data_IF_279843174136
#
_entry.id   IF_279843174136
#
_cell.length_a   1.000
_cell.length_b   1.000
_cell.length_c   1.000
_cell.angle_alpha   90.00
_cell.angle_beta   90.00
_cell.angle_gamma   90.00
#
_symmetry.space_group_name_H-M   'P 1'
#
loop_
_entity.id
_entity.type
_entity.pdbx_description
1 polymer ?
#
# COMPACT_ATOMS: atom_id res chain seq x y z
N UNK A 1 -29.18 -5.07 -38.58
CA UNK A 1 -28.80 -5.20 -36.35
C UNK A 1 -27.38 -4.68 -36.24
N UNK A 2 -27.03 -3.29 -36.05
CA UNK A 2 -26.01 -3.01 -35.86
C UNK A 2 -26.07 -3.18 -34.18
N UNK A 3 -25.50 -4.15 -33.57
CA UNK A 3 -25.59 -4.13 -32.20
C UNK A 3 -24.66 -2.44 -31.29
N UNK A 4 -25.31 -1.89 -30.67
CA UNK A 4 -24.77 -0.75 -30.49
C UNK A 4 -23.64 -1.17 -28.67
N UNK A 5 -22.44 -1.11 -28.93
CA UNK A 5 -21.84 -1.01 -27.52
C UNK A 5 -21.64 0.19 -26.96
N UNK A 6 -22.47 -0.31 -26.06
CA UNK A 6 -22.65 0.75 -24.16
C UNK A 6 -21.02 0.78 -24.27
N UNK A 7 -20.50 1.87 -24.39
CA UNK A 7 -19.79 2.89 -23.45
C UNK A 7 -19.95 2.37 -21.84
N UNK A 8 -19.28 1.75 -21.72
CA UNK A 8 -18.89 1.60 -20.08
C UNK A 8 -18.39 3.11 -19.74
N UNK A 9 -18.89 3.89 -18.81
CA UNK A 9 -18.41 4.68 -18.42
C UNK A 9 -17.31 4.37 -17.07
N UNK A 10 -16.17 5.18 -16.75
CA UNK A 10 -15.28 4.70 -16.35
C UNK A 10 -15.68 4.83 -14.70
N UNK A 11 -15.45 3.70 -14.26
CA UNK A 11 -16.21 3.86 -12.52
C UNK A 11 -15.61 4.84 -12.17
N UNK A 12 -16.02 5.69 -10.92
CA UNK A 12 -15.13 6.93 -10.07
C UNK A 12 -14.01 5.89 -9.10
N UNK A 13 -13.78 6.14 -8.87
CA UNK A 13 -11.94 6.13 -7.94
C UNK A 13 -12.59 5.40 -6.65
N UNK A 14 -13.55 6.07 -6.26
CA UNK A 14 -14.88 5.32 -5.13
C UNK A 14 -14.76 4.06 -5.33
N UNK A 15 -15.49 3.85 -6.39
CA UNK A 15 -16.33 2.43 -6.84
C UNK A 15 -15.18 1.59 -7.34
N UNK A 16 -14.18 1.84 -7.88
CA UNK A 16 -13.03 1.44 -8.00
C UNK A 16 -12.25 0.89 -7.24
N UNK A 17 -12.22 1.09 -5.72
CA UNK A 17 -11.75 0.97 -4.57
C UNK A 17 -12.64 0.20 -3.64
N UNK A 18 -13.88 -0.11 -3.73
CA UNK A 18 -15.06 -1.06 -3.54
C UNK A 18 -14.94 -1.92 -3.83
N UNK A 19 -14.25 -2.23 -5.19
CA UNK A 19 -14.93 -2.96 -6.34
C UNK A 19 -13.56 -4.18 -6.25
N UNK A 20 -12.39 -4.18 -4.76
CA UNK A 20 -10.96 -4.47 -4.80
C UNK A 20 -12.05 -5.48 -3.84
N UNK A 21 -10.76 -6.72 -3.81
CA UNK A 21 -10.99 -7.85 -3.52
C UNK A 21 -9.94 -7.82 -2.21
N UNK A 22 -11.10 -7.83 -0.94
CA UNK A 22 -10.15 -7.95 0.49
C UNK A 22 -9.70 -8.82 0.74
N UNK A 23 -8.16 -8.75 1.64
CA UNK A 23 -7.75 -9.82 2.50
C UNK A 23 -7.83 -9.73 3.93
N UNK A 24 -8.36 -10.48 4.39
CA UNK A 24 -8.37 -10.41 5.98
C UNK A 24 -7.23 -11.80 6.54
N UNK A 25 -5.60 -11.29 6.57
CA UNK A 25 -4.35 -12.03 6.82
C UNK A 25 -4.25 -12.03 8.73
N UNK A 26 -4.94 -13.22 9.56
CA UNK A 26 -4.71 -13.17 10.65
C UNK A 26 -3.99 -14.46 11.25
N UNK A 27 -3.05 -13.98 12.09
CA UNK A 27 -2.21 -14.06 13.27
C UNK A 27 -2.65 -14.32 14.52
N UNK A 28 -2.93 -15.97 15.43
CA UNK A 28 -3.19 -15.79 16.66
C UNK A 28 -2.11 -16.37 17.65
N UNK A 29 -2.01 -16.22 18.28
CA UNK A 29 -0.48 -16.26 19.45
C UNK A 29 -1.60 -17.06 21.04
N UNK A 30 -1.08 -18.10 21.28
CA UNK A 30 -1.56 -18.49 22.63
C UNK A 30 -0.48 -18.36 23.43
N UNK A 31 -1.24 -18.17 24.78
CA UNK A 31 -0.05 -18.07 25.88
C UNK A 31 -1.19 -18.99 27.47
N UNK A 32 -0.18 -20.32 27.22
CA UNK A 32 -0.92 -20.94 28.18
C UNK A 32 -1.10 -20.33 30.13
N UNK A 33 -1.71 -20.70 31.08
CA UNK A 33 -1.13 -20.64 32.17
C UNK A 33 0.34 -20.67 32.92
N UNK A 34 0.95 -21.25 32.50
CA UNK A 34 2.48 -21.69 33.02
C UNK A 34 2.94 -21.22 31.85
N UNK A 35 2.92 -20.32 30.60
CA UNK A 35 4.23 -20.47 30.05
C UNK A 35 4.41 -18.61 29.84
N UNK A 36 5.58 -18.58 29.93
CA UNK A 36 6.34 -17.07 29.90
C UNK A 36 5.72 -16.38 28.77
N UNK A 37 5.96 -16.93 27.66
CA UNK A 37 5.87 -16.09 26.26
C UNK A 37 4.34 -16.22 25.44
N UNK A 38 3.92 -15.42 24.48
CA UNK A 38 2.97 -15.97 23.69
C UNK A 38 3.79 -17.05 22.07
N UNK A 39 3.06 -18.37 22.14
CA UNK A 39 3.97 -18.97 20.96
C UNK A 39 2.33 -19.15 19.93
N UNK A 40 2.76 -19.55 18.51
CA UNK A 40 1.95 -19.33 17.59
C UNK A 40 0.57 -20.15 17.64
N UNK A 41 -0.57 -20.56 17.64
CA UNK A 41 -1.61 -20.63 17.48
C UNK A 41 -2.57 -21.05 16.84
N UNK A 42 -2.49 -20.52 15.96
CA UNK A 42 -2.78 -20.33 14.47
C UNK A 42 -2.72 -19.49 13.95
N UNK A 43 -2.93 -19.81 11.91
CA UNK A 43 -3.29 -18.24 11.07
C UNK A 43 -3.98 -19.01 9.92
N UNK A 44 -4.54 -17.43 9.22
CA UNK A 44 -5.84 -18.02 8.59
C UNK A 44 -5.50 -16.39 7.19
N UNK A 45 -5.80 -16.51 6.26
CA UNK A 45 -6.29 -16.53 5.34
C UNK A 45 -7.66 -16.20 4.74
N UNK A 46 -8.32 -14.77 4.68
CA UNK A 46 -9.93 -14.91 4.58
C UNK A 46 -10.07 -14.14 3.43
N UNK A 47 -11.56 -13.83 3.06
CA UNK A 47 -12.02 -12.93 1.98
C UNK A 47 -12.97 -12.84 2.35
N UNK A 48 -14.20 -13.33 3.48
CA UNK A 48 -14.59 -12.92 4.13
C UNK A 48 -15.11 -13.32 5.82
N UNK A 49 -15.43 -11.62 6.57
CA UNK A 49 -14.97 -11.70 7.51
C UNK A 49 -16.06 -12.76 8.42
N UNK A 50 -16.79 -13.37 8.09
CA UNK A 50 -18.11 -13.93 8.76
C UNK A 50 -17.32 -15.64 8.94
N UNK A 51 -16.30 -15.77 8.41
CA UNK A 51 -15.55 -17.07 8.31
C UNK A 51 -14.26 -16.89 9.34
N UNK A 52 -13.87 -15.84 9.66
CA UNK A 52 -13.12 -15.50 10.69
C UNK A 52 -13.79 -15.87 12.18
N UNK A 53 -13.95 -17.54 12.86
CA UNK A 53 -14.30 -17.82 13.71
C UNK A 53 -13.17 -18.56 14.56
N UNK A 54 -12.58 -18.87 15.46
CA UNK A 54 -11.70 -19.20 15.95
C UNK A 54 -12.05 -20.16 17.59
N UNK A 55 -11.98 -21.24 17.70
CA UNK A 55 -12.09 -21.99 19.20
C UNK A 55 -11.38 -21.58 20.15
N UNK A 56 -10.97 -21.34 20.87
CA UNK A 56 -10.23 -21.23 21.84
C UNK A 56 -10.37 -21.53 22.91
N UNK A 57 -9.48 -22.13 23.60
CA UNK A 57 -9.17 -21.96 25.64
C UNK A 57 -9.39 -20.99 26.46
N UNK A 58 -10.44 -21.20 27.08
CA UNK A 58 -10.98 -20.45 28.07
C UNK A 58 -9.93 -19.87 29.21
N UNK A 59 -9.09 -20.59 29.50
CA UNK A 59 -8.24 -20.68 30.74
C UNK A 59 -6.72 -20.08 30.18
N UNK A 60 -6.98 -19.79 28.41
CA UNK A 60 -5.69 -19.17 28.01
C UNK A 60 -6.18 -18.13 27.75
N UNK A 61 -4.77 -16.96 27.57
CA UNK A 61 -4.37 -16.16 27.13
C UNK A 61 -3.83 -16.02 25.32
N UNK A 62 -4.63 -14.78 24.80
CA UNK A 62 -4.01 -14.86 22.99
C UNK A 62 -3.90 -13.30 22.77
N UNK A 63 -3.26 -13.54 21.86
CA UNK A 63 -2.72 -12.46 21.32
C UNK A 63 -3.08 -12.15 19.51
N UNK A 64 -3.90 -11.79 18.91
CA UNK A 64 -4.04 -11.41 17.65
C UNK A 64 -3.38 -10.10 16.68
N UNK A 65 -3.07 -10.78 15.68
CA UNK A 65 -2.26 -10.11 14.60
C UNK A 65 -3.40 -9.94 12.95
N UNK A 66 -3.75 -8.68 12.66
CA UNK A 66 -4.51 -8.87 11.94
C UNK A 66 -4.01 -7.69 10.76
N UNK A 67 -3.93 -8.20 9.26
CA UNK A 67 -3.52 -7.15 8.27
C UNK A 67 -4.40 -7.23 7.24
N UNK A 68 -5.22 -6.45 6.71
CA UNK A 68 -6.14 -6.30 5.19
C UNK A 68 -5.33 -5.29 4.81
N UNK A 69 -5.40 -6.29 3.22
CA UNK A 69 -4.97 -5.93 2.22
C UNK A 69 -6.07 -5.68 0.98
N UNK A 70 -5.77 -4.60 0.06
CA UNK A 70 -6.60 -4.83 -0.77
C UNK A 70 -5.79 -5.59 -2.37
N UNK A 71 -6.72 -5.69 -3.25
CA UNK A 71 -6.08 -6.54 -4.65
C UNK A 71 -6.87 -6.64 -5.09
N UNK A 72 -6.76 -6.37 -6.67
CA UNK A 72 -7.89 -6.18 -8.34
C UNK A 72 -8.61 -7.92 -8.27
N UNK A 73 -7.88 -8.74 -7.76
CA UNK A 73 -8.24 -9.77 -8.05
C UNK A 73 -8.57 -10.93 -6.67
N UNK A 74 -8.97 -11.92 -6.79
CA UNK A 74 -8.99 -13.06 -5.79
C UNK A 74 -8.51 -13.92 -5.33
N UNK A 75 -6.97 -13.62 -5.74
CA UNK A 75 -6.05 -14.61 -6.27
C UNK A 75 -4.19 -14.09 -5.02
N UNK A 76 -4.06 -14.61 -4.64
CA UNK A 76 -2.95 -14.57 -3.67
C UNK A 76 -1.45 -15.29 -3.29
N UNK A 77 -0.71 -14.81 -3.26
CA UNK A 77 0.71 -15.37 -3.12
C UNK A 77 1.05 -16.63 -2.29
N UNK A 78 1.21 -17.82 -3.09
CA UNK A 78 1.81 -19.07 -1.86
C UNK A 78 3.21 -19.80 -2.41
N UNK A 79 3.78 -20.63 -1.65
CA UNK A 79 4.45 -21.04 -2.14
C UNK A 79 4.88 -22.22 -1.08
N UNK A 80 4.96 -23.25 -1.60
CA UNK A 80 5.22 -24.59 -1.00
C UNK A 80 4.04 -24.89 -0.56
N UNK A 81 2.38 -24.54 -0.80
CA UNK A 81 1.12 -24.69 0.23
C UNK A 81 0.88 -23.84 0.82
N UNK A 82 2.45 -22.86 1.30
CA UNK A 82 1.71 -21.38 2.16
C UNK A 82 1.52 -20.68 2.01
N UNK A 83 0.66 -19.43 2.27
CA UNK A 83 0.19 -18.08 1.75
C UNK A 83 1.35 -17.33 2.47
N UNK A 84 1.72 -16.22 1.81
CA UNK A 84 3.03 -15.69 1.66
C UNK A 84 2.35 -14.08 1.79
N UNK A 85 2.20 -13.77 2.70
CA UNK A 85 1.25 -12.52 3.57
C UNK A 85 2.88 -11.04 3.48
N UNK A 86 2.26 -10.50 2.93
CA UNK A 86 1.37 -9.75 1.82
C UNK A 86 2.22 -9.78 0.77
N UNK A 87 1.98 -10.99 0.29
CA UNK A 87 2.18 -10.85 -1.43
C UNK A 87 3.86 -10.69 -1.32
N UNK A 88 4.54 -11.83 -1.21
CA UNK A 88 5.85 -11.96 -1.07
C UNK A 88 6.07 -11.96 -2.38
N UNK A 89 7.61 -11.22 -2.65
CA UNK A 89 8.17 -11.46 -3.81
C UNK A 89 9.02 -13.51 -4.04
N UNK A 90 8.80 -13.93 -4.96
CA UNK A 90 9.38 -15.12 -5.15
C UNK A 90 8.52 -16.34 -5.51
N UNK A 91 7.15 -15.85 -5.05
CA UNK A 91 6.20 -16.76 -5.02
C UNK A 91 5.09 -16.95 -5.97
N UNK A 92 4.51 -18.16 -6.20
CA UNK A 92 3.59 -18.22 -7.65
C UNK A 92 2.27 -17.57 -7.04
N UNK A 93 1.91 -16.83 -7.67
CA UNK A 93 0.39 -16.18 -7.67
C UNK A 93 -0.78 -17.10 -8.31
N UNK A 94 -1.80 -17.24 -7.80
CA UNK A 94 -2.81 -17.84 -8.38
C UNK A 94 -3.64 -19.19 -7.40
N UNK A 95 -2.94 -19.20 -5.89
CA UNK A 95 -3.90 -19.37 -4.90
C UNK A 95 -5.16 -18.93 -4.56
N UNK A 96 -6.00 -19.18 -3.71
CA UNK A 96 -7.23 -18.82 -3.48
C UNK A 96 -7.15 -19.34 -1.81
N UNK A 97 -7.49 -17.81 -1.36
CA UNK A 97 -7.80 -17.74 0.21
C UNK A 97 -8.74 -19.23 0.57
N UNK A 98 -8.12 -19.67 1.72
CA UNK A 98 -9.09 -21.12 1.71
C UNK A 98 -10.52 -20.83 3.07
N UNK A 99 -10.43 -19.81 3.69
CA UNK A 99 -11.05 -19.39 4.58
C UNK A 99 -11.61 -19.87 5.74
N UNK A 100 -10.02 -20.61 6.62
CA UNK A 100 -10.22 -21.58 7.31
C UNK A 100 -8.72 -21.09 7.85
N UNK A 101 -9.12 -21.17 9.73
CA UNK A 101 -7.80 -21.38 10.56
C UNK A 101 -6.79 -22.95 10.25
N UNK A 102 -5.58 -22.18 9.74
CA UNK A 102 -4.65 -23.71 10.39
C UNK A 102 -3.99 -23.79 11.59
N UNK A 103 -4.19 -24.59 12.36
CA UNK A 103 -3.38 -24.58 13.53
C UNK A 103 -1.89 -25.31 13.60
N UNK A 104 -1.04 -24.42 13.60
CA UNK A 104 0.38 -24.72 13.34
C UNK A 104 0.94 -23.89 14.90
N UNK A 105 2.10 -24.37 15.27
CA UNK A 105 3.19 -24.23 16.01
C UNK A 105 4.31 -23.66 15.53
N UNK A 106 4.77 -24.19 14.28
CA UNK A 106 5.95 -23.56 13.48
C UNK A 106 5.33 -22.54 11.98
N UNK A 107 4.14 -22.39 11.93
CA UNK A 107 3.97 -21.62 10.77
C UNK A 107 3.10 -20.62 11.02
N UNK A 108 3.22 -19.49 10.00
CA UNK A 108 2.55 -18.25 10.87
C UNK A 108 2.35 -17.38 9.01
N UNK A 109 1.37 -16.73 9.02
CA UNK A 109 1.47 -15.67 7.90
C UNK A 109 2.57 -14.53 8.13
N UNK A 110 4.04 -15.13 7.97
CA UNK A 110 5.37 -14.34 7.85
C UNK A 110 4.72 -12.89 7.25
N UNK A 111 5.22 -11.70 7.33
CA UNK A 111 5.41 -10.25 7.10
C UNK A 111 4.50 -9.74 7.23
N UNK A 112 3.54 -10.04 8.15
CA UNK A 112 2.65 -9.26 8.45
C UNK A 112 2.80 -7.72 8.58
N UNK A 113 3.79 -7.58 9.55
CA UNK A 113 4.44 -6.35 10.03
C UNK A 113 5.15 -5.89 9.12
N UNK A 114 6.07 -6.51 8.36
CA UNK A 114 7.28 -6.02 7.42
C UNK A 114 6.66 -5.98 6.22
N UNK A 115 6.82 -4.69 6.32
CA UNK A 115 6.98 -4.17 4.22
C UNK A 115 7.34 -5.02 3.68
N UNK A 116 7.41 -5.75 3.31
CA UNK A 116 8.54 -6.33 2.36
C UNK A 116 7.70 -6.40 0.99
N UNK A 117 8.45 -6.32 -0.13
CA UNK A 117 8.30 -6.18 -1.42
C UNK A 117 7.51 -6.42 -1.68
N UNK A 118 6.03 -5.65 -2.11
CA UNK A 118 5.18 -6.20 -3.20
C UNK A 118 5.96 -6.63 -4.70
N UNK A 119 4.86 -6.84 -5.60
CA UNK A 119 5.38 -6.92 -7.08
C UNK A 119 4.17 -6.14 -7.80
N UNK A 120 5.18 -5.23 -8.18
CA UNK A 120 4.16 -4.55 -9.09
C UNK A 120 4.95 -4.31 -10.73
N UNK A 121 4.32 -4.85 -12.01
CA UNK A 121 4.68 -4.89 -13.54
C UNK A 121 5.77 -5.86 -13.55
N UNK A 122 5.93 -6.92 -12.33
CA UNK A 122 6.39 -8.41 -12.67
C UNK A 122 7.99 -7.82 -11.89
N UNK A 123 8.29 -6.64 -10.95
CA UNK A 123 9.59 -6.20 -10.09
C UNK A 123 8.98 -5.81 -8.78
N UNK A 124 10.15 -6.19 -7.96
CA UNK A 124 9.64 -5.81 -6.78
C UNK A 124 10.01 -4.00 -6.22
N UNK A 125 9.01 -3.75 -5.55
CA UNK A 125 8.80 -2.59 -5.29
C UNK A 125 8.65 -2.35 -3.99
N UNK A 126 9.59 -1.20 -3.62
CA UNK A 126 9.29 -1.07 -1.91
C UNK A 126 7.62 -0.27 -1.38
N UNK A 127 7.42 -0.03 -2.31
CA UNK A 127 6.15 0.62 -2.07
C UNK A 127 5.17 0.38 -2.57
N UNK A 128 3.89 -0.45 -2.76
CA UNK A 128 3.50 -1.22 -3.44
C UNK A 128 1.95 0.10 -3.76
N UNK A 129 1.41 -0.33 -4.52
CA UNK A 129 0.25 0.26 -4.98
C UNK A 129 -1.07 -0.47 -3.92
N UNK A 130 -0.78 -0.48 -3.10
CA UNK A 130 -1.83 -1.51 -1.95
C UNK A 130 -2.25 -0.61 -0.79
N UNK A 131 -3.48 -0.80 -1.06
CA UNK A 131 -3.89 -0.53 0.56
C UNK A 131 -3.72 -1.30 2.00
N UNK A 132 -3.03 -1.36 2.95
CA UNK A 132 -3.22 -1.86 4.04
C UNK A 132 -3.46 -1.21 5.11
N UNK A 133 -3.79 -2.12 6.01
CA UNK A 133 -4.60 -1.35 7.43
C UNK A 133 -4.28 -3.16 8.35
N UNK A 134 -3.72 -2.81 9.41
CA UNK A 134 -2.97 -3.44 10.70
C UNK A 134 -3.52 -3.09 11.90
N UNK A 135 -3.83 -4.04 12.74
CA UNK A 135 -4.38 -3.78 13.84
C UNK A 135 -4.17 -5.13 14.78
N UNK A 136 -4.01 -5.14 15.85
CA UNK A 136 -3.56 -6.26 17.18
C UNK A 136 -4.37 -5.59 18.32
N UNK A 137 -4.35 -7.48 18.53
CA UNK A 137 -4.98 -7.09 20.40
C UNK A 137 -3.43 -8.17 20.55
N UNK A 138 -3.17 -6.99 22.04
CA UNK A 138 -1.84 -7.66 22.39
C UNK A 138 -2.41 -8.90 23.45
N UNK A 139 -3.38 -8.85 24.29
CA UNK A 139 -3.95 -9.54 25.58
C UNK A 139 -4.65 -9.90 25.18
N UNK A 140 -5.91 -10.77 25.68
CA UNK A 140 -7.32 -10.99 25.49
C UNK A 140 -7.35 -12.49 26.06
N UNK A 141 -8.35 -12.36 27.28
CA UNK A 141 -9.16 -13.94 27.81
C UNK A 141 -10.32 -13.96 27.14
N UNK A 142 -10.62 -15.31 26.61
CA UNK A 142 -11.92 -15.74 25.67
C UNK A 142 -12.98 -15.63 27.21
N UNK A 143 -12.60 -15.84 28.35
CA UNK A 143 -13.40 -16.00 29.41
C UNK A 143 -14.18 -14.65 29.34
N UNK A 144 -13.93 -13.29 28.75
CA UNK A 144 -14.45 -12.08 29.61
C UNK A 144 -14.66 -11.35 28.33
N UNK A 145 -14.33 -11.78 26.97
CA UNK A 145 -14.96 -11.20 25.70
C UNK A 145 -15.32 -12.78 24.52
N UNK A 146 -16.98 -12.62 23.80
CA UNK A 146 -17.04 -13.31 22.85
C UNK A 146 -16.96 -12.74 21.57
N UNK A 147 -17.00 -11.63 21.45
CA UNK A 147 -16.68 -10.74 20.14
C UNK A 147 -15.24 -9.85 20.34
N UNK A 148 -14.62 -9.52 19.23
CA UNK A 148 -13.47 -9.35 19.18
C UNK A 148 -13.20 -7.82 18.39
N UNK A 149 -13.22 -7.21 18.86
CA UNK A 149 -13.09 -5.55 18.17
C UNK A 149 -11.61 -5.16 17.74
N UNK A 150 -11.02 -5.10 16.61
CA UNK A 150 -9.44 -5.46 16.35
C UNK A 150 -9.57 -3.65 15.71
N UNK A 151 -8.92 -2.48 16.12
CA UNK A 151 -8.76 -1.67 15.58
C UNK A 151 -7.65 -0.79 14.57
N UNK A 152 -8.27 -1.11 13.20
CA UNK A 152 -7.43 -1.33 12.07
C UNK A 152 -6.78 0.25 11.62
N UNK A 153 -5.56 0.44 11.32
CA UNK A 153 -5.17 1.79 11.14
C UNK A 153 -4.38 1.31 9.80
N UNK A 154 -4.82 2.55 8.32
CA UNK A 154 -3.95 2.75 7.28
C UNK A 154 -2.61 2.93 7.08
N UNK A 155 -1.75 1.58 6.93
CA UNK A 155 -0.48 1.89 6.65
C UNK A 155 -0.18 2.36 5.26
N UNK A 156 -0.47 3.35 4.94
CA UNK A 156 -0.59 3.90 3.65
C UNK A 156 -0.27 5.73 3.85
N UNK A 157 0.53 6.07 2.40
CA UNK A 157 0.40 7.47 1.84
C UNK A 157 -0.04 7.46 0.44
N UNK A 158 -0.32 8.80 0.43
CA UNK A 158 -0.67 9.14 -1.20
C UNK A 158 0.46 10.05 -1.87
N UNK A 159 0.38 9.76 -3.56
CA UNK A 159 1.20 10.86 -4.04
C UNK A 159 0.43 11.50 -4.96
N UNK A 160 0.23 12.49 -5.53
CA UNK A 160 -0.07 12.97 -6.58
C UNK A 160 0.71 13.55 -7.42
N UNK A 161 1.07 13.27 -8.32
CA UNK A 161 2.06 14.09 -9.36
C UNK A 161 1.23 14.75 -10.37
N UNK A 162 1.52 15.63 -10.09
CA UNK A 162 1.42 17.12 -11.49
C UNK A 162 2.65 17.65 -12.32
N UNK A 163 3.08 16.51 -13.60
CA UNK A 163 3.62 17.02 -14.41
C UNK A 163 3.74 17.49 -15.44
N UNK A 164 4.41 19.00 -15.99
CA UNK A 164 4.02 19.51 -16.98
C UNK A 164 5.17 18.87 -18.06
N UNK A 165 5.25 18.69 -19.55
CA UNK A 165 5.82 18.30 -20.27
C UNK A 165 6.82 19.41 -20.35
N UNK A 166 8.35 19.04 -20.16
CA UNK A 166 9.35 19.77 -21.05
C UNK A 166 8.65 20.22 -22.55
N UNK A 167 9.29 21.35 -22.22
CA UNK A 167 9.11 22.39 -24.21
C UNK A 167 10.19 21.57 -24.94
N UNK A 168 11.26 20.77 -24.35
CA UNK A 168 12.14 19.97 -25.69
C UNK A 168 12.48 19.07 -24.63
N UNK A 169 13.36 18.03 -25.43
CA UNK A 169 13.91 16.94 -25.08
C UNK A 169 13.21 15.88 -24.38
N UNK A 170 13.21 15.08 -23.34
CA UNK A 170 12.92 14.25 -22.91
C UNK A 170 13.53 14.47 -20.88
N UNK A 171 12.00 14.13 -20.18
CA UNK A 171 12.13 14.33 -18.57
C UNK A 171 11.82 13.04 -18.27
N UNK A 172 12.68 12.39 -17.71
CA UNK A 172 12.73 11.42 -16.56
C UNK A 172 12.51 11.39 -14.75
N UNK A 173 11.10 11.07 -14.93
CA UNK A 173 10.97 11.14 -12.89
C UNK A 173 11.57 10.36 -12.05
N UNK A 174 12.01 9.50 -11.51
CA UNK A 174 12.27 8.17 -10.12
C UNK A 174 11.76 8.59 -8.93
N UNK A 175 10.78 7.54 -8.66
CA UNK A 175 10.55 7.74 -7.22
C UNK A 175 10.19 6.11 -7.03
N UNK A 176 10.41 5.94 -5.74
CA UNK A 176 10.16 4.23 -4.77
C UNK A 176 10.34 3.16 -5.76
N UNK A 177 10.89 2.99 -6.78
CA UNK A 177 10.95 2.26 -8.08
C UNK A 177 9.64 2.51 -9.19
N UNK A 178 9.54 3.24 -9.14
CA UNK A 178 8.71 3.89 -10.34
C UNK A 178 9.18 4.78 -10.99
N UNK A 179 8.92 4.97 -12.44
CA UNK A 179 9.18 6.46 -13.29
C UNK A 179 8.04 6.55 -14.34
N UNK A 180 8.07 7.96 -14.39
CA UNK A 180 7.13 8.65 -15.40
C UNK A 180 8.14 9.59 -16.38
N UNK A 181 7.72 9.00 -17.32
CA UNK A 181 8.50 9.54 -18.70
C UNK A 181 7.65 10.24 -19.53
N UNK A 182 8.43 11.87 -20.09
CA UNK A 182 7.40 13.19 -20.69
C UNK A 182 8.35 13.57 -21.96
N UNK A 183 7.62 13.59 -22.83
CA UNK A 183 8.65 14.60 -24.18
C UNK A 183 7.53 15.37 -24.18
N UNK A 184 8.55 16.68 -24.98
CA UNK A 184 7.57 17.86 -25.99
C UNK A 184 5.94 17.14 -25.87
N UNK A 185 5.53 16.15 -26.87
CA UNK A 185 4.46 15.99 -27.15
C UNK A 185 3.83 15.04 -26.23
N UNK A 186 4.02 15.30 -25.35
CA UNK A 186 3.05 14.06 -24.15
C UNK A 186 2.35 14.96 -23.58
N UNK A 187 0.68 14.40 -23.41
CA UNK A 187 0.17 15.77 -22.43
C UNK A 187 0.60 15.87 -20.68
N UNK A 188 -0.53 16.74 -20.41
CA UNK A 188 -0.11 17.20 -18.71
C UNK A 188 0.37 15.79 -18.27
N UNK A 189 0.70 14.92 -17.39
CA UNK A 189 0.68 14.22 -16.49
C UNK A 189 0.38 13.94 -14.87
N UNK A 190 -1.04 14.04 -14.55
CA UNK A 190 -1.78 13.99 -13.81
C UNK A 190 -2.76 13.12 -13.37
N UNK A 191 -1.71 12.24 -12.07
CA UNK A 191 -1.48 10.46 -11.59
C UNK A 191 -1.52 10.88 -10.15
N UNK A 192 -2.67 10.09 -9.27
CA UNK A 192 -2.76 10.05 -8.27
C UNK A 192 -2.64 8.71 -8.07
N UNK A 193 -1.90 8.07 -6.91
CA UNK A 193 -1.85 7.11 -6.12
C UNK A 193 -1.74 7.04 -4.69
N UNK A 194 -2.31 5.85 -3.97
CA UNK A 194 -2.35 5.54 -2.94
C UNK A 194 -1.03 4.16 -2.60
N UNK A 195 -0.07 4.48 -1.34
CA UNK A 195 1.00 3.19 -1.64
C UNK A 195 1.14 2.89 -0.10
N UNK A 196 1.24 1.80 0.06
CA UNK A 196 1.56 0.88 1.41
C UNK A 196 3.40 1.46 1.67
N UNK A 197 3.30 1.84 2.96
CA UNK A 197 4.41 1.59 3.53
C UNK A 197 5.57 0.35 3.95
N UNK A 198 6.78 0.14 3.74
CA UNK A 198 7.30 -0.68 3.73
C UNK A 198 7.32 -1.33 5.13
N UNK A 199 7.22 -0.53 6.43
CA UNK A 199 7.32 -1.00 8.20
C UNK A 199 6.14 -0.79 8.21
N UNK A 200 5.11 -1.70 7.89
CA UNK A 200 3.30 -1.72 8.55
C UNK A 200 3.75 -1.22 10.40
N UNK A 201 4.25 -2.33 10.57
CA UNK A 201 3.97 -1.80 12.24
C UNK A 201 4.81 -0.41 12.45
N UNK A 202 5.48 0.16 12.46
CA UNK A 202 6.28 1.50 12.27
C UNK A 202 4.90 2.60 12.09
N UNK A 203 4.44 2.33 10.72
CA UNK A 203 3.42 2.95 9.86
C UNK A 203 2.28 3.36 10.68
N UNK A 204 1.82 2.35 11.60
CA UNK A 204 0.46 2.39 11.86
C UNK A 204 0.99 3.42 13.50
N UNK A 205 2.19 3.13 13.94
CA UNK A 205 2.12 4.44 14.93
C UNK A 205 1.64 6.11 15.16
N UNK A 206 1.41 6.77 15.80
CA UNK A 206 1.29 8.04 15.49
C UNK A 206 2.17 8.82 15.44
N UNK A 207 2.21 9.67 14.66
CA UNK A 207 2.59 10.93 13.97
C UNK A 207 4.37 10.01 13.29
N UNK A 208 3.99 8.99 13.03
CA UNK A 208 4.80 8.47 11.97
C UNK A 208 4.86 9.32 10.77
N UNK A 209 6.22 9.17 10.30
CA UNK A 209 6.84 10.25 8.96
C UNK A 209 8.21 9.46 8.89
N UNK A 210 8.26 9.12 7.25
CA UNK A 210 9.50 8.79 6.74
C UNK A 210 10.14 9.62 5.20
N UNK A 211 10.88 9.48 4.87
CA UNK A 211 11.24 10.25 3.37
C UNK A 211 11.77 9.58 2.53
N UNK A 212 11.36 9.68 1.37
CA UNK A 212 11.77 9.41 -0.04
C UNK A 212 12.55 10.33 -1.15
N UNK A 213 13.24 9.48 -1.82
CA UNK A 213 13.89 10.10 -2.94
C UNK A 213 13.34 10.31 -4.47
N UNK A 214 12.83 11.65 -4.49
CA UNK A 214 12.48 11.50 -5.90
C UNK A 214 13.57 12.39 -6.76
N UNK A 215 14.21 11.98 -7.85
CA UNK A 215 14.69 12.18 -9.07
C UNK A 215 14.31 12.38 -10.54
N UNK A 216 14.59 14.09 -11.02
CA UNK A 216 13.92 14.40 -12.12
C UNK A 216 15.69 14.44 -12.67
N UNK A 217 15.39 13.68 -13.88
CA UNK A 217 16.47 13.73 -15.04
C UNK A 217 15.84 14.38 -16.38
N UNK A 218 16.20 15.92 -17.04
CA UNK A 218 16.24 15.97 -18.08
C UNK A 218 17.10 16.21 -19.24
N UNK A 219 17.09 15.29 -20.09
CA UNK A 219 17.59 15.20 -21.38
C UNK A 219 17.17 15.91 -22.76
N UNK A 220 18.31 17.52 -23.04
CA UNK A 220 17.49 18.63 -24.17
C UNK A 220 17.84 17.60 -25.06
N UNK A 221 17.15 18.74 -25.99
CA UNK A 221 17.35 18.09 -27.65
C UNK A 221 18.62 18.07 -28.44
N UNK A 222 19.88 18.93 -27.50
CA UNK A 222 21.45 19.23 -28.10
C UNK A 222 22.17 18.09 -27.13
N UNK A 223 21.32 17.36 -26.34
CA UNK A 223 21.88 15.86 -25.46
C UNK A 223 22.58 16.76 -24.39
N UNK A 224 22.25 17.74 -23.81
CA UNK A 224 22.51 18.46 -22.58
C UNK A 224 21.80 17.69 -21.31
N UNK A 225 22.17 16.78 -20.20
CA UNK A 225 21.56 16.66 -19.35
C UNK A 225 21.39 16.84 -18.17
N UNK A 226 20.42 17.08 -17.64
CA UNK A 226 20.79 18.19 -16.22
C UNK A 226 19.34 16.99 -15.28
N UNK A 227 20.18 17.08 -14.33
CA UNK A 227 19.66 16.20 -12.93
C UNK A 227 19.61 16.88 -11.81
N UNK A 228 18.41 16.65 -10.89
CA UNK A 228 17.92 17.06 -9.87
C UNK A 228 16.81 16.16 -9.08
N UNK A 229 17.29 16.02 -7.56
CA UNK A 229 17.04 15.22 -6.23
C UNK A 229 15.97 16.22 -5.26
N UNK A 230 15.41 15.80 -5.03
CA UNK A 230 14.72 16.16 -3.34
C UNK A 230 13.76 14.94 -2.80
N UNK A 231 13.54 15.01 -1.73
CA UNK A 231 13.50 14.44 -0.61
C UNK A 231 12.00 15.00 0.09
N UNK A 232 11.03 14.18 -0.08
CA UNK A 232 10.01 13.71 -0.18
C UNK A 232 9.24 13.87 1.46
N UNK A 233 9.27 13.94 2.21
CA UNK A 233 8.50 13.59 3.54
C UNK A 233 7.05 13.12 3.54
N UNK A 234 7.01 11.72 3.53
CA UNK A 234 5.62 10.85 3.56
C UNK A 234 5.30 10.58 5.31
N UNK A 235 4.15 10.86 5.21
CA UNK A 235 3.08 10.83 6.25
C UNK A 235 2.07 10.28 6.10
N UNK A 236 1.59 8.95 7.29
CA UNK A 236 0.63 8.53 6.88
C UNK A 236 -1.02 8.91 7.17
N UNK A 237 -1.18 8.50 6.12
CA UNK A 237 -2.65 8.98 5.66
C UNK A 237 -2.74 10.31 5.14
N UNK A 238 -1.58 10.53 4.34
CA UNK A 238 -1.62 11.82 4.25
C UNK A 238 -1.45 11.97 2.40
N UNK A 239 -2.00 12.57 1.32
CA UNK A 239 -1.85 12.53 0.32
C UNK A 239 -0.94 13.94 -0.26
N UNK A 240 0.25 13.47 -0.28
CA UNK A 240 1.43 14.45 -0.90
C UNK A 240 1.28 14.93 -2.56
N UNK A 241 0.97 16.25 -2.99
CA UNK A 241 0.64 16.98 -4.15
C UNK A 241 2.10 17.30 -4.50
N UNK A 242 2.58 16.32 -5.33
CA UNK A 242 4.14 17.33 -6.16
C UNK A 242 3.82 17.36 -7.44
N UNK A 243 4.05 18.93 -7.73
CA UNK A 243 4.20 19.91 -9.09
C UNK A 243 5.17 19.73 -9.42
N UNK A 244 5.69 19.29 -10.95
CA UNK A 244 6.57 19.42 -11.32
C UNK A 244 6.76 20.64 -13.29
N UNK A 245 7.42 21.42 -12.83
CA UNK A 245 7.81 21.86 -13.73
C UNK A 245 9.17 22.07 -14.24
N UNK A 246 9.26 22.07 -15.71
CA UNK A 246 10.80 21.79 -15.93
C UNK A 246 10.40 23.61 -17.01
N UNK A 247 11.47 25.11 -16.63
CA UNK A 247 11.25 25.80 -16.71
C UNK A 247 12.50 26.80 -17.19
N UNK A 248 13.25 27.16 -17.63
CA UNK A 248 14.65 28.06 -17.27
C UNK A 248 14.24 29.63 -17.06
N UNK A 249 13.30 29.82 -16.49
CA UNK A 249 13.02 31.09 -15.94
C UNK A 249 11.67 30.60 -14.95
N UNK A 250 11.68 31.53 -13.60
CA UNK A 250 11.18 31.85 -12.20
C UNK A 250 9.28 31.42 -12.81
N UNK A 251 8.90 30.56 -12.33
CA UNK A 251 7.37 30.02 -12.07
C UNK A 251 6.60 30.69 -11.45
N UNK A 252 5.55 31.66 -11.52
CA UNK A 252 4.39 31.93 -10.55
C UNK A 252 3.55 30.60 -10.37
N UNK A 253 3.77 30.82 -8.68
CA UNK A 253 2.91 29.91 -8.11
C UNK A 253 1.46 29.74 -8.10
N UNK A 254 0.87 28.40 -8.47
CA UNK A 254 -0.82 28.28 -7.53
C UNK A 254 -0.80 26.89 -6.87
N UNK A 255 -1.22 27.60 -5.87
CA UNK A 255 -2.22 27.01 -5.32
C UNK A 255 -3.35 26.30 -5.40
N UNK A 256 -3.84 24.83 -5.56
CA UNK A 256 -4.92 24.45 -5.17
C UNK A 256 -4.68 23.38 -3.85
N UNK A 257 -6.32 23.65 -3.76
CA UNK A 257 -6.83 22.73 -2.06
C UNK A 257 -7.66 21.57 -2.77
N UNK A 258 -7.33 20.68 -2.83
CA UNK A 258 -8.54 19.70 -2.67
C UNK A 258 -8.93 18.98 -1.66
N UNK A 259 -9.83 18.77 -1.26
CA UNK A 259 -10.22 17.99 0.19
C UNK A 259 -10.78 16.38 0.04
N UNK A 260 -10.14 15.73 -0.04
CA UNK A 260 -10.52 14.16 0.07
C UNK A 260 -11.10 13.83 1.29
N UNK A 261 -12.42 12.61 1.11
CA UNK A 261 -12.76 11.87 2.23
C UNK A 261 -12.17 11.26 3.89
N UNK A 262 -10.53 11.20 3.05
CA UNK A 262 -10.25 9.71 3.79
C UNK A 262 -8.47 10.29 3.93
N UNK A 263 -8.09 10.76 3.54
CA UNK A 263 -6.71 11.43 3.59
C UNK A 263 -6.42 13.13 3.80
N UNK A 264 -5.82 13.53 4.72
CA UNK A 264 -5.04 14.85 4.82
C UNK A 264 -4.10 15.40 3.74
N UNK A 265 -4.49 16.48 2.58
CA UNK A 265 -3.44 16.77 1.69
C UNK A 265 -2.88 17.87 1.92
N UNK A 266 -1.30 17.40 1.59
CA UNK A 266 -0.06 17.89 1.42
C UNK A 266 0.45 18.49 -0.16
N UNK A 267 0.84 20.12 0.10
CA UNK A 267 1.17 20.40 -1.45
C UNK A 267 3.03 20.34 -1.43
N UNK A 268 3.31 19.70 -2.44
CA UNK A 268 4.87 20.20 -2.31
C UNK A 268 5.15 21.05 -3.72
N UNK A 269 5.75 22.10 -3.86
CA UNK A 269 5.96 22.35 -4.99
C UNK A 269 7.58 22.51 -5.32
N UNK A 270 7.43 21.95 -6.49
CA UNK A 270 8.94 21.51 -7.35
C UNK A 270 9.54 22.67 -8.20
N UNK A 271 9.97 23.85 -8.25
CA UNK A 271 10.50 24.07 -9.38
C UNK A 271 11.73 23.64 -9.90
N UNK A 272 11.70 22.71 -11.08
CA UNK A 272 13.57 22.88 -11.77
C UNK A 272 13.81 24.12 -12.07
N UNK A 273 14.91 24.41 -11.66
CA UNK A 273 15.78 25.67 -12.15
C UNK A 273 16.73 25.14 -12.49
N UNK A 274 16.90 24.51 -13.63
CA UNK A 274 18.25 24.19 -14.24
C UNK A 274 18.46 24.75 -15.48
#
# INVERSE_FOLDING_TARGET
EEAMAAKRQPLSRAAREESKKKFYAVNVYEKKPNDEDYSMYAYGLFTNLSKIALKMNVENRYKVECLIVTEEDDQVYAKDGAYLAPFLHGANKGTKATNAFVFSKDENLNGLTKGETAIANGKSVQYPRLVKLYGTINDFSPKATKDLTIDMRRAVFGLHFKVTPPNEGKLIITYAGWHITLTKSSAAYDNRATYSFSDILKACQDGYQTTMDVKAVWTKDDGTVEEESKQLLLKRNVMTVVNIKVEGQKPKSFIFKEEESNMTTENVEWDLIL
#
